data_IF_449487875125
#
_entry.id   IF_449487875125
#
_cell.length_a   1.000
_cell.length_b   1.000
_cell.length_c   1.000
_cell.angle_alpha   90.00
_cell.angle_beta   90.00
_cell.angle_gamma   90.00
#
_symmetry.space_group_name_H-M   'P 1'
#
loop_
_entity.id
_entity.type
_entity.pdbx_description
1 polymer ?
#
# COMPACT_ATOMS: atom_id res chain seq x y z
N UNK A 1 28.82 19.85 -19.14
CA UNK A 1 27.69 19.27 -18.69
C UNK A 1 27.67 18.03 -17.35
N UNK A 2 27.39 18.45 -16.78
CA UNK A 2 27.11 17.10 -15.62
C UNK A 2 26.36 16.29 -16.12
N UNK A 3 26.48 15.47 -15.89
CA UNK A 3 25.20 14.21 -16.09
C UNK A 3 24.96 14.29 -14.19
N UNK A 4 23.88 15.07 -13.93
CA UNK A 4 23.51 14.42 -12.59
C UNK A 4 22.90 13.28 -12.33
N UNK A 5 23.38 12.09 -12.07
CA UNK A 5 22.78 10.64 -12.10
C UNK A 5 21.86 10.96 -10.37
N UNK A 6 20.84 11.14 -10.72
CA UNK A 6 19.43 11.44 -9.79
C UNK A 6 18.99 10.21 -9.41
N UNK A 7 19.82 9.85 -8.48
CA UNK A 7 18.83 8.23 -7.83
C UNK A 7 17.42 8.35 -7.80
N UNK A 8 17.19 6.80 -8.15
CA UNK A 8 15.87 6.55 -8.91
C UNK A 8 14.96 6.64 -7.12
N UNK A 9 15.74 6.02 -6.26
CA UNK A 9 15.17 5.71 -5.05
C UNK A 9 14.52 6.84 -4.10
N UNK A 10 15.03 7.70 -3.91
CA UNK A 10 14.33 9.34 -3.46
C UNK A 10 12.55 9.44 -4.46
N UNK A 11 12.73 9.18 -5.62
CA UNK A 11 11.00 9.00 -6.68
C UNK A 11 10.69 8.19 -6.12
N UNK A 12 11.03 6.71 -6.27
CA UNK A 12 10.52 6.03 -6.18
C UNK A 12 9.51 5.83 -4.78
N UNK A 13 10.52 6.30 -3.89
CA UNK A 13 9.76 6.48 -1.93
C UNK A 13 8.82 7.48 -1.89
N UNK A 14 9.26 8.86 -2.58
CA UNK A 14 7.73 9.98 -2.63
C UNK A 14 6.62 9.36 -2.91
N UNK A 15 6.76 8.90 -4.46
CA UNK A 15 5.68 8.42 -4.95
C UNK A 15 4.70 7.31 -4.28
N UNK A 16 5.59 6.22 -3.56
CA UNK A 16 5.09 4.98 -2.55
C UNK A 16 4.26 5.81 -1.27
N UNK A 17 4.98 6.60 -0.98
CA UNK A 17 4.01 7.81 0.30
C UNK A 17 2.75 8.18 -0.28
N UNK A 18 2.86 8.82 -1.08
CA UNK A 18 1.75 9.03 -1.57
C UNK A 18 0.44 8.88 -2.13
N UNK A 19 0.89 7.75 -2.53
CA UNK A 19 -0.11 6.64 -2.64
C UNK A 19 -0.93 6.06 -1.08
N UNK A 20 0.03 5.68 -0.33
CA UNK A 20 -0.39 5.06 1.24
C UNK A 20 -1.31 6.30 1.69
N UNK A 21 -0.84 7.59 1.57
CA UNK A 21 -1.85 8.65 1.71
C UNK A 21 -3.23 8.40 1.18
N UNK A 22 -3.06 8.52 -0.43
CA UNK A 22 -4.23 8.92 -0.86
C UNK A 22 -4.99 7.30 -1.00
N UNK A 23 -4.59 6.32 -0.60
CA UNK A 23 -5.38 5.22 0.18
C UNK A 23 -5.97 5.53 1.77
N UNK A 24 -5.30 5.89 2.32
CA UNK A 24 -5.73 6.52 3.79
C UNK A 24 -7.17 7.37 3.26
N UNK A 25 -6.79 8.11 3.07
CA UNK A 25 -7.86 9.20 2.16
C UNK A 25 -9.12 8.87 1.94
N UNK A 26 -8.87 7.84 0.83
CA UNK A 26 -10.22 7.52 0.71
C UNK A 26 -10.66 6.25 1.61
N UNK A 27 -10.02 5.88 2.48
CA UNK A 27 -10.13 4.80 3.29
C UNK A 27 -10.97 5.60 4.27
N UNK A 28 -10.53 6.76 4.43
CA UNK A 28 -11.68 7.96 5.63
C UNK A 28 -12.81 8.16 5.10
N UNK A 29 -12.53 8.63 3.93
CA UNK A 29 -14.20 8.60 2.86
C UNK A 29 -15.15 8.10 2.82
N UNK A 30 -15.06 6.70 2.44
CA UNK A 30 -15.24 5.26 2.78
C UNK A 30 -15.94 4.50 3.86
N UNK A 31 -15.10 4.94 5.00
CA UNK A 31 -15.70 4.73 6.34
C UNK A 31 -16.57 5.74 6.76
N UNK A 32 -15.84 6.60 6.44
CA UNK A 32 -17.63 7.92 6.63
C UNK A 32 -18.15 7.47 5.73
N UNK A 33 -18.60 7.36 4.74
CA UNK A 33 -20.09 6.94 4.13
C UNK A 33 -20.44 5.59 4.21
N UNK A 34 -19.96 5.03 4.80
CA UNK A 34 -20.52 3.15 4.36
C UNK A 34 -21.70 3.42 5.32
N UNK A 35 -22.36 2.39 4.22
CA UNK A 35 -24.23 1.87 4.62
C UNK A 35 -24.54 1.53 6.06
N UNK A 36 -23.32 0.65 6.71
CA UNK A 36 -23.44 0.11 7.60
C UNK A 36 -22.53 0.69 8.74
N UNK A 37 -22.72 1.83 9.36
CA UNK A 37 -22.08 2.31 10.88
C UNK A 37 -22.76 1.75 11.64
N UNK A 38 -22.15 0.71 12.39
CA UNK A 38 -21.99 0.10 13.92
C UNK A 38 -22.62 -1.18 13.51
N UNK A 39 -21.98 -1.97 12.14
CA UNK A 39 -22.14 -3.38 12.29
C UNK A 39 -20.65 -4.02 12.15
N UNK A 40 -20.38 -4.63 12.61
CA UNK A 40 -19.23 -5.68 12.95
C UNK A 40 -18.49 -5.82 11.00
N UNK A 41 -17.48 -6.09 10.46
CA UNK A 41 -17.16 -6.65 9.86
C UNK A 41 -16.79 -8.04 10.02
N UNK A 42 -17.45 -9.14 9.43
CA UNK A 42 -16.69 -10.34 9.49
C UNK A 42 -16.45 -10.74 8.43
N UNK A 43 -15.22 -10.69 8.46
CA UNK A 43 -14.39 -11.73 7.54
C UNK A 43 -13.91 -13.36 7.80
N UNK A 44 -14.09 -14.19 7.12
CA UNK A 44 -14.23 -15.79 7.87
C UNK A 44 -14.42 -16.05 8.79
N UNK A 45 -15.88 -15.29 8.95
CA UNK A 45 -16.12 -15.35 10.02
C UNK A 45 -15.81 -15.17 11.63
N UNK A 46 -14.80 -14.51 11.40
CA UNK A 46 -14.27 -13.66 12.81
C UNK A 46 -14.97 -12.08 12.57
N UNK A 47 -15.44 -11.64 13.88
CA UNK A 47 -15.67 -10.43 14.12
C UNK A 47 -14.57 -9.16 13.75
N UNK A 48 -13.72 -8.93 12.84
CA UNK A 48 -12.63 -8.47 13.16
C UNK A 48 -12.56 -6.97 13.33
N UNK A 49 -13.47 -6.41 13.52
CA UNK A 49 -12.99 -4.31 13.21
C UNK A 49 -14.83 -4.22 13.56
N UNK A 50 -15.15 -3.09 13.98
CA UNK A 50 -16.28 -1.82 14.23
C UNK A 50 -15.83 -1.15 12.58
N UNK A 51 -16.71 -1.11 11.91
CA UNK A 51 -16.52 -0.48 10.71
C UNK A 51 -16.92 1.11 11.39
N UNK A 52 -15.35 1.12 11.81
CA UNK A 52 -15.20 3.09 11.76
C UNK A 52 -14.51 3.54 10.95
N UNK A 53 -14.48 5.13 10.74
CA UNK A 53 -13.55 5.45 9.38
C UNK A 53 -12.30 5.65 9.74
N UNK A 54 -11.61 5.31 10.85
CA UNK A 54 -10.50 4.93 11.31
C UNK A 54 -9.37 3.47 10.58
N UNK A 55 -10.55 2.83 11.16
CA UNK A 55 -10.28 1.19 10.76
C UNK A 55 -10.02 1.22 9.43
N UNK A 56 -11.18 1.82 8.51
CA UNK A 56 -11.20 1.68 7.17
C UNK A 56 -9.68 2.43 6.31
N UNK A 57 -9.36 3.49 6.96
CA UNK A 57 -8.05 4.23 6.77
C UNK A 57 -6.75 3.08 6.53
N UNK A 58 -6.86 3.17 7.92
CA UNK A 58 -5.45 1.87 8.72
C UNK A 58 -5.95 0.69 7.62
N UNK A 59 -7.01 0.38 7.42
CA UNK A 59 -6.55 -0.54 6.42
C UNK A 59 -6.42 -0.36 4.81
N UNK A 60 -6.82 0.17 4.59
CA UNK A 60 -6.64 0.68 2.96
C UNK A 60 -4.78 1.07 3.51
N UNK A 61 -4.64 1.97 4.07
CA UNK A 61 -3.08 2.22 4.36
C UNK A 61 -2.18 1.36 4.42
N UNK A 62 -2.50 0.02 5.69
CA UNK A 62 -1.86 -1.38 5.69
C UNK A 62 -2.13 -1.94 4.28
N UNK A 63 -3.13 -2.28 3.63
CA UNK A 63 -3.46 -2.63 2.79
C UNK A 63 -2.40 -2.66 1.44
N UNK A 64 -2.61 -1.40 0.98
CA UNK A 64 -1.59 -0.91 -0.02
C UNK A 64 -0.21 -0.81 0.41
N UNK A 65 0.35 -0.95 1.90
CA UNK A 65 2.10 -0.89 1.75
C UNK A 65 2.10 -2.62 1.76
N UNK A 66 0.99 -3.20 2.21
CA UNK A 66 2.02 -4.80 2.04
C UNK A 66 1.71 -5.42 0.25
N UNK A 67 0.80 -4.55 -0.17
CA UNK A 67 1.07 -4.63 -1.67
C UNK A 67 2.33 -4.12 -2.50
N UNK A 68 2.35 -2.90 -1.84
CA UNK A 68 3.81 -2.61 -2.29
C UNK A 68 4.93 -2.65 -2.25
N UNK A 69 5.22 -3.50 -1.04
CA UNK A 69 6.24 -3.98 -0.49
C UNK A 69 6.43 -5.13 -1.06
N UNK A 70 5.00 -5.80 -1.54
CA UNK A 70 5.43 -7.53 -2.08
C UNK A 70 5.87 -7.55 -3.67
N UNK A 71 5.17 -6.17 -4.33
CA UNK A 71 5.36 -6.21 -5.50
C UNK A 71 6.92 -6.09 -5.68
N UNK A 72 7.33 -4.82 -4.66
CA UNK A 72 8.74 -4.30 -4.78
C UNK A 72 9.60 -5.58 -4.39
N UNK A 73 9.80 -6.68 -3.43
CA UNK A 73 9.96 -7.65 -2.76
C UNK A 73 10.24 -8.98 -4.30
N UNK A 74 9.15 -8.85 -4.94
CA UNK A 74 9.55 -9.73 -5.87
C UNK A 74 10.09 -9.23 -7.40
N UNK A 75 9.72 -7.89 -7.83
CA UNK A 75 10.94 -7.12 -8.65
C UNK A 75 12.67 -7.40 -8.31
N UNK A 76 12.81 -6.58 -7.04
CA UNK A 76 13.66 -7.16 -6.74
C UNK A 76 14.21 -8.27 -6.55
N UNK A 77 13.47 -9.72 -6.14
CA UNK A 77 13.90 -11.27 -6.55
C UNK A 77 14.19 -11.39 -8.02
N UNK A 78 13.26 -10.79 -8.58
CA UNK A 78 13.13 -11.32 -9.81
C UNK A 78 14.52 -10.48 -10.60
N UNK A 79 15.09 -9.26 -10.65
CA UNK A 79 15.93 -8.69 -11.24
C UNK A 79 17.10 -9.38 -10.67
N UNK A 80 17.32 -10.13 -9.48
CA UNK A 80 18.16 -10.97 -8.75
C UNK A 80 18.75 -12.08 -9.80
N UNK A 81 17.76 -12.67 -10.40
CA UNK A 81 17.85 -13.56 -11.15
C UNK A 81 17.89 -13.65 -12.64
N UNK A 82 18.17 -12.39 -13.27
CA UNK A 82 18.27 -11.58 -14.27
C UNK A 82 19.81 -11.23 -14.31
N UNK A 83 20.43 -10.78 -13.14
CA UNK A 83 21.94 -10.25 -12.90
C UNK A 83 22.70 -11.55 -12.90
N UNK A 84 21.55 -12.92 -12.45
CA UNK A 84 22.74 -14.30 -12.20
C UNK A 84 22.84 -15.12 -13.76
N UNK A 85 21.88 -14.48 -14.59
CA UNK A 85 21.58 -15.15 -16.06
C UNK A 85 22.86 -14.71 -17.50
N UNK A 86 23.78 -14.28 -16.55
CA UNK A 86 24.94 -13.39 -17.61
C UNK A 86 26.25 -14.05 -17.51
N UNK A 87 26.51 -15.27 -16.89
CA UNK A 87 27.14 -15.78 -16.51
C UNK A 87 27.46 -17.33 -17.55
#
# INVERSE_FOLDING_TARGET
>A
MSDRIISSRPIFLATAVTVVLAAGGIGLTVGATGQNRGKTLSLFGLSLFDMSPVSMALFGMALTTVVLVLLFALVSFASRFDSNSVA
#
